data_IF_228909291545
#
_entry.id   IF_228909291545
#
_cell.length_a   1.000
_cell.length_b   1.000
_cell.length_c   1.000
_cell.angle_alpha   90.00
_cell.angle_beta   90.00
_cell.angle_gamma   90.00
#
_symmetry.space_group_name_H-M   'P 1'
#
loop_
_entity.id
_entity.type
_entity.pdbx_description
1 polymer ?
#
# COMPACT_ATOMS: atom_id res chain seq x y z
N UNK A 1 9.21 -21.02 -8.16
CA UNK A 1 9.34 -19.94 -7.47
C UNK A 1 8.18 -19.02 -8.78
N UNK A 2 7.39 -18.53 -8.23
CA UNK A 2 6.78 -17.15 -9.02
C UNK A 2 7.03 -15.99 -9.52
N UNK A 3 6.91 -15.53 -10.45
CA UNK A 3 7.61 -14.43 -10.80
C UNK A 3 7.43 -13.29 -10.28
N UNK A 4 7.90 -11.85 -10.88
CA UNK A 4 8.18 -10.51 -10.29
C UNK A 4 7.73 -9.90 -10.70
N UNK A 5 6.79 -9.15 -11.23
CA UNK A 5 6.53 -8.32 -12.42
C UNK A 5 6.74 -6.98 -11.43
N UNK A 6 7.02 -5.89 -11.94
CA UNK A 6 7.69 -4.34 -11.75
C UNK A 6 6.39 -3.54 -11.97
N UNK A 7 5.51 -3.25 -11.56
CA UNK A 7 4.58 -2.36 -11.52
C UNK A 7 4.85 -0.53 -10.92
N UNK A 8 5.12 0.25 -11.97
CA UNK A 8 4.90 1.62 -11.80
C UNK A 8 3.48 2.04 -10.98
N UNK A 9 3.45 2.96 -9.55
CA UNK A 9 1.98 3.04 -9.57
C UNK A 9 2.67 4.61 -8.80
N UNK A 10 1.49 5.60 -9.27
CA UNK A 10 1.49 6.47 -7.86
C UNK A 10 0.24 6.68 -7.21
N UNK A 11 0.57 6.63 -6.04
CA UNK A 11 -0.66 6.95 -4.71
C UNK A 11 -0.39 8.48 -3.85
N UNK A 12 -2.05 8.20 -3.38
CA UNK A 12 -1.58 9.40 -2.77
C UNK A 12 -0.91 9.44 -0.92
N UNK A 13 -0.46 10.39 -0.93
CA UNK A 13 -0.33 10.61 0.75
C UNK A 13 -0.97 11.51 1.51
N UNK A 14 -1.43 10.92 2.44
CA UNK A 14 -2.98 11.96 3.34
C UNK A 14 -2.54 12.23 4.19
N UNK A 15 -0.96 12.33 5.04
CA UNK A 15 -0.09 13.13 6.33
C UNK A 15 -0.69 14.64 5.96
N UNK A 16 -1.84 15.30 6.34
CA UNK A 16 -1.55 16.38 6.62
C UNK A 16 -1.65 16.76 8.64
N UNK A 17 -0.43 16.82 9.27
CA UNK A 17 -0.38 17.62 10.27
C UNK A 17 -1.35 18.31 10.97
N UNK A 18 -2.65 18.39 11.11
CA UNK A 18 -3.18 19.34 11.97
C UNK A 18 -2.39 19.77 13.35
N UNK A 19 -1.95 20.77 13.01
CA UNK A 19 -1.61 21.61 14.03
C UNK A 19 -2.38 22.85 14.25
N UNK A 20 -2.91 23.04 15.14
CA UNK A 20 -4.24 24.14 15.28
C UNK A 20 -3.42 25.60 15.38
N UNK A 21 -3.71 26.42 14.82
CA UNK A 21 -3.40 27.60 14.87
C UNK A 21 -3.29 28.09 16.27
N UNK A 22 -2.48 28.94 16.95
CA UNK A 22 -2.76 30.31 18.41
C UNK A 22 -1.26 30.97 18.14
N UNK A 23 -1.55 32.17 17.87
CA UNK A 23 -1.08 33.17 17.07
C UNK A 23 0.28 33.54 18.00
N UNK A 24 1.65 34.10 17.91
CA UNK A 24 2.86 34.47 18.32
C UNK A 24 4.12 34.72 17.42
N UNK A 25 4.58 36.04 17.36
CA UNK A 25 5.15 36.52 16.67
C UNK A 25 6.61 35.77 16.75
N UNK A 26 7.72 35.70 16.04
CA UNK A 26 9.25 35.86 15.98
C UNK A 26 10.00 34.55 15.59
N UNK A 27 10.94 34.33 14.54
CA UNK A 27 12.32 34.50 14.60
C UNK A 27 12.55 32.87 14.93
N UNK A 28 12.92 31.45 13.85
CA UNK A 28 14.05 31.11 13.56
C UNK A 28 14.16 29.94 13.11
N UNK A 29 15.14 29.92 12.07
CA UNK A 29 15.58 28.98 11.04
C UNK A 29 15.60 27.46 11.43
N UNK A 30 14.67 26.81 11.17
CA UNK A 30 14.79 25.29 11.54
C UNK A 30 14.34 24.49 10.30
N UNK A 31 14.83 23.89 9.98
CA UNK A 31 14.40 22.43 9.14
C UNK A 31 14.02 21.33 9.71
N UNK A 32 12.54 21.34 9.00
CA UNK A 32 11.52 20.24 9.95
C UNK A 32 11.51 19.28 8.96
N UNK A 33 12.58 17.98 9.52
CA UNK A 33 12.90 16.67 9.40
C UNK A 33 11.36 15.59 9.73
N UNK A 34 10.18 15.88 9.31
CA UNK A 34 9.10 14.99 9.50
C UNK A 34 8.92 13.47 9.32
N UNK A 35 9.95 13.28 10.17
CA UNK A 35 9.41 11.76 10.45
C UNK A 35 8.23 10.82 10.79
N UNK A 36 7.64 10.61 9.15
CA UNK A 36 6.72 9.62 9.59
C UNK A 36 7.31 8.35 10.38
N UNK A 37 6.85 8.40 11.70
CA UNK A 37 7.20 7.35 12.22
C UNK A 37 6.46 5.71 12.08
N UNK A 38 7.30 5.02 10.61
CA UNK A 38 7.26 3.85 10.66
C UNK A 38 8.52 3.92 11.23
N UNK A 39 8.29 3.35 13.04
CA UNK A 39 9.36 2.55 13.62
C UNK A 39 10.55 1.77 12.62
N UNK A 40 11.76 2.57 12.98
CA UNK A 40 12.89 1.36 12.54
C UNK A 40 13.31 0.26 13.11
N UNK A 41 11.74 -0.53 13.08
CA UNK A 41 11.40 -1.97 13.54
C UNK A 41 12.37 -3.01 12.93
N UNK A 42 13.85 -3.13 13.07
CA UNK A 42 14.32 -3.93 12.28
C UNK A 42 13.97 -4.89 13.01
N UNK A 43 13.64 -6.03 12.44
CA UNK A 43 13.08 -7.16 12.90
C UNK A 43 13.97 -8.13 13.57
N UNK A 44 14.28 -8.11 14.36
CA UNK A 44 14.69 -8.69 15.40
C UNK A 44 13.77 -9.86 16.01
N UNK A 45 14.20 -11.12 15.52
CA UNK A 45 13.71 -12.33 15.78
C UNK A 45 13.61 -13.04 17.52
N UNK A 46 14.84 -12.16 18.01
CA UNK A 46 14.76 -12.60 19.63
C UNK A 46 14.04 -11.76 20.29
N UNK A 47 14.07 -10.77 20.32
CA UNK A 47 12.76 -9.46 20.89
C UNK A 47 11.45 -9.65 20.76
N UNK A 48 10.99 -10.63 20.18
CA UNK A 48 9.51 -10.66 20.17
C UNK A 48 8.34 -10.60 20.72
N UNK A 49 7.49 -9.44 21.46
CA UNK A 49 6.55 -9.85 22.28
C UNK A 49 5.36 -10.77 21.58
N UNK A 50 5.31 -11.25 20.64
CA UNK A 50 4.36 -11.96 20.07
C UNK A 50 4.44 -13.65 19.83
N UNK A 51 5.94 -13.74 20.79
CA UNK A 51 6.04 -15.49 20.73
C UNK A 51 5.22 -16.11 22.13
N UNK A 52 4.84 -17.08 21.86
CA UNK A 52 3.94 -17.83 22.47
C UNK A 52 4.60 -19.27 23.10
N UNK A 53 4.42 -19.93 23.85
CA UNK A 53 4.89 -21.24 24.24
C UNK A 53 4.86 -22.24 23.54
N UNK A 54 3.59 -22.17 22.79
CA UNK A 54 2.70 -23.15 21.85
C UNK A 54 3.52 -23.30 20.35
N UNK A 55 4.51 -22.68 19.49
CA UNK A 55 5.33 -22.14 18.44
C UNK A 55 4.59 -22.59 17.51
N UNK A 56 3.47 -21.98 17.40
CA UNK A 56 2.46 -21.70 16.36
C UNK A 56 2.96 -19.97 15.37
N UNK A 57 2.64 -20.03 14.66
CA UNK A 57 3.37 -19.56 13.51
C UNK A 57 2.80 -18.46 13.35
N UNK A 58 2.98 -16.63 13.04
CA UNK A 58 3.18 -15.52 12.32
C UNK A 58 2.25 -14.60 12.58
N UNK A 59 2.62 -13.69 12.87
CA UNK A 59 2.26 -12.08 12.35
C UNK A 59 3.10 -11.09 12.48
N UNK A 60 3.78 -11.03 10.95
CA UNK A 60 4.44 -10.05 10.84
C UNK A 60 3.58 -8.90 10.45
N UNK A 61 3.44 -7.97 10.84
CA UNK A 61 2.99 -6.44 10.85
C UNK A 61 2.65 -6.54 9.57
N UNK A 62 1.27 -5.92 9.08
CA UNK A 62 0.46 -5.32 7.81
C UNK A 62 1.80 -5.38 7.02
N UNK A 63 2.64 -4.07 7.31
CA UNK A 63 3.75 -3.71 6.29
C UNK A 63 5.24 -3.84 7.12
N UNK A 64 6.37 -3.74 7.13
CA UNK A 64 7.06 -3.90 7.56
C UNK A 64 8.69 -3.62 6.57
N UNK A 65 9.65 -3.65 7.14
CA UNK A 65 11.05 -3.56 6.51
C UNK A 65 11.62 -4.77 6.72
N UNK A 66 12.72 -5.12 5.68
CA UNK A 66 13.59 -6.07 5.99
C UNK A 66 15.00 -5.53 6.31
N UNK A 67 15.81 -5.99 7.16
CA UNK A 67 17.20 -5.53 7.52
C UNK A 67 18.10 -5.48 5.86
N UNK A 68 18.85 -4.58 5.50
CA UNK A 68 19.87 -4.51 4.95
C UNK A 68 19.56 -4.58 3.60
N UNK A 69 18.11 -3.70 3.37
CA UNK A 69 17.51 -2.93 2.02
C UNK A 69 17.15 -2.06 1.88
N UNK A 70 16.52 -1.45 1.02
CA UNK A 70 17.16 0.22 0.83
C UNK A 70 15.85 1.02 2.00
N UNK A 71 16.34 1.67 2.49
CA UNK A 71 15.35 2.81 3.32
C UNK A 71 13.78 3.41 2.72
N UNK A 72 13.83 2.95 0.81
CA UNK A 72 12.58 3.32 0.54
C UNK A 72 11.99 2.11 0.41
N UNK A 73 12.47 1.27 0.60
CA UNK A 73 11.56 -0.21 0.74
C UNK A 73 10.96 -0.64 1.61
N UNK A 74 9.49 -1.46 1.15
CA UNK A 74 9.19 -1.89 2.68
C UNK A 74 7.98 -3.04 1.49
N UNK A 75 7.44 -4.17 2.82
CA UNK A 75 6.48 -4.39 2.23
C UNK A 75 5.18 -5.05 2.99
N UNK A 76 4.04 -5.41 1.98
CA UNK A 76 3.03 -5.15 2.48
C UNK A 76 2.39 -6.58 2.47
N UNK A 77 1.53 -7.19 3.52
CA UNK A 77 1.32 -8.74 3.51
C UNK A 77 0.43 -8.88 4.42
N UNK A 78 -1.13 -9.23 3.79
CA UNK A 78 -2.30 -9.64 3.93
C UNK A 78 -2.99 -10.56 3.42
N UNK A 79 -3.46 -11.92 3.84
CA UNK A 79 -4.40 -12.79 3.57
C UNK A 79 -5.76 -11.82 2.52
N UNK A 80 -5.81 -12.08 1.67
CA UNK A 80 -6.50 -11.91 1.15
C UNK A 80 -7.65 -12.41 0.37
N UNK A 81 -9.23 -12.05 0.57
CA UNK A 81 -10.50 -12.61 -0.24
C UNK A 81 -11.22 -11.84 -1.09
N UNK A 82 -12.03 -12.66 -2.10
CA UNK A 82 -12.45 -11.76 -2.92
C UNK A 82 -14.14 -12.51 -2.16
N UNK A 83 -14.70 -11.35 -2.62
CA UNK A 83 -16.70 -11.74 -2.32
C UNK A 83 -16.74 -11.84 -3.39
N UNK A 84 -17.51 -13.04 -3.83
CA UNK A 84 -18.46 -13.04 -5.41
C UNK A 84 -19.41 -12.32 -5.48
N UNK A 85 -20.22 -11.55 -4.62
CA UNK A 85 -21.17 -10.57 -4.28
C UNK A 85 -20.66 -9.29 -4.96
N UNK A 86 -19.36 -8.45 -4.78
CA UNK A 86 -18.84 -7.67 -4.63
C UNK A 86 -17.90 -7.58 -5.94
N UNK A 87 -17.48 -6.09 -6.14
CA UNK A 87 -16.33 -5.77 -7.07
C UNK A 87 -14.66 -5.88 -6.22
N UNK A 88 -15.10 -5.73 -4.60
CA UNK A 88 -14.24 -5.54 -3.74
C UNK A 88 -13.49 -6.76 -3.08
N UNK A 89 -11.76 -6.48 -2.97
CA UNK A 89 -11.32 -7.67 -2.50
C UNK A 89 -11.07 -7.63 -1.00
N UNK A 90 -11.48 -7.81 0.22
CA UNK A 90 -11.64 -7.71 1.58
C UNK A 90 -9.95 -8.38 2.55
N UNK A 91 -9.11 -7.83 3.34
CA UNK A 91 -7.64 -8.85 3.85
C UNK A 91 -8.45 -9.22 5.20
N UNK A 92 -8.25 -10.07 5.76
CA UNK A 92 -8.21 -10.78 7.21
C UNK A 92 -8.24 -10.11 8.38
N UNK A 93 -9.41 -9.87 8.75
CA UNK A 93 -9.38 -8.74 10.45
C UNK A 93 -8.14 -8.95 10.84
N UNK A 94 -7.48 -10.36 11.29
CA UNK A 94 -6.45 -10.07 12.36
C UNK A 94 -5.37 -9.68 11.62
N UNK A 95 -5.22 -9.77 10.32
CA UNK A 95 -4.06 -9.40 9.85
C UNK A 95 -3.59 -7.68 9.35
N UNK A 96 -4.68 -6.55 10.00
CA UNK A 96 -5.08 -5.44 10.21
C UNK A 96 -4.56 -5.32 11.35
N UNK A 97 -4.33 -5.90 12.59
CA UNK A 97 -4.34 -5.37 14.16
C UNK A 97 -3.39 -4.27 14.22
N UNK A 98 -3.58 -3.89 14.77
CA UNK A 98 -2.30 -2.21 14.99
C UNK A 98 -2.94 -1.48 13.80
N UNK A 99 -3.36 -1.50 12.73
CA UNK A 99 -3.96 -0.25 11.95
C UNK A 99 -5.21 0.71 12.60
N UNK A 100 -5.81 1.19 12.07
CA UNK A 100 -6.52 2.49 12.42
C UNK A 100 -8.00 1.77 12.09
N UNK A 101 -9.03 1.84 13.19
CA UNK A 101 -10.58 1.42 13.19
C UNK A 101 -10.84 1.78 12.15
N UNK A 102 -10.49 2.84 11.16
CA UNK A 102 -11.30 3.51 9.65
C UNK A 102 -10.57 2.11 8.95
N UNK A 103 -9.39 2.06 8.42
CA UNK A 103 -8.86 1.08 7.49
C UNK A 103 -9.66 -0.48 7.85
N UNK A 104 -9.55 -1.00 9.51
CA UNK A 104 -10.15 -2.05 10.01
C UNK A 104 -11.36 -2.22 9.32
N UNK A 105 -12.64 -1.51 9.84
CA UNK A 105 -13.70 -1.80 9.59
C UNK A 105 -14.22 -1.92 8.11
N UNK A 106 -13.39 -1.16 7.02
CA UNK A 106 -13.53 -0.66 5.67
C UNK A 106 -12.69 -2.12 5.00
N UNK A 107 -12.32 -2.50 5.48
CA UNK A 107 -10.90 -3.12 4.40
C UNK A 107 -10.83 -4.68 5.12
N UNK A 108 -11.45 -4.76 6.11
CA UNK A 108 -11.46 -6.18 7.02
C UNK A 108 -12.83 -6.59 6.81
N UNK A 109 -12.62 -7.93 6.77
CA UNK A 109 -13.90 -8.67 6.24
C UNK A 109 -13.89 -10.02 6.68
N UNK A 110 -14.52 -10.72 7.34
CA UNK A 110 -14.67 -12.54 7.57
C UNK A 110 -15.69 -13.12 6.82
N UNK A 111 -16.78 -12.46 6.53
CA UNK A 111 -17.93 -13.05 5.76
C UNK A 111 -18.54 -12.26 4.94
N UNK A 112 -19.22 -12.71 3.92
CA UNK A 112 -20.14 -11.78 3.16
C UNK A 112 -21.13 -11.05 3.98
N UNK A 113 -22.12 -10.18 3.50
CA UNK A 113 -23.13 -9.98 3.32
C UNK A 113 -23.99 -10.71 4.40
N UNK A 114 -23.99 -12.11 3.07
CA UNK A 114 -25.19 -13.29 3.75
C UNK A 114 -24.39 -14.07 4.60
N UNK A 115 -23.42 -13.71 5.61
CA UNK A 115 -22.99 -14.43 6.43
C UNK A 115 -21.88 -15.52 5.78
N UNK A 116 -21.57 -15.76 4.77
CA UNK A 116 -20.57 -16.64 4.49
C UNK A 116 -19.71 -16.28 4.58
N UNK A 117 -18.13 -17.54 4.67
CA UNK A 117 -17.18 -17.42 5.47
C UNK A 117 -16.11 -16.79 4.04
N UNK A 118 -15.14 -16.07 4.33
CA UNK A 118 -14.67 -15.61 3.28
C UNK A 118 -13.11 -16.30 3.40
N UNK A 119 -13.17 -16.85 2.20
CA UNK A 119 -11.63 -17.91 1.60
C UNK A 119 -10.56 -16.91 1.19
N UNK A 120 -9.76 -17.05 2.56
CA UNK A 120 -8.49 -16.20 2.49
C UNK A 120 -6.95 -16.81 1.73
N UNK A 121 -6.55 -16.15 1.06
CA UNK A 121 -5.42 -16.32 0.38
C UNK A 121 -3.93 -15.28 0.62
N UNK A 122 -3.05 -16.14 0.92
CA UNK A 122 -1.69 -15.14 1.50
C UNK A 122 -1.35 -14.39 0.21
N UNK A 123 -1.10 -13.02 0.35
CA UNK A 123 -0.32 -12.26 -0.29
C UNK A 123 0.77 -11.26 -0.23
N UNK A 124 1.21 -11.14 -0.71
CA UNK A 124 2.69 -10.26 -0.02
C UNK A 124 3.19 -9.21 -1.69
N UNK A 125 3.31 -7.85 -1.08
CA UNK A 125 3.87 -6.99 -2.41
C UNK A 125 5.07 -6.25 -1.67
N UNK A 126 6.24 -5.91 -2.46
CA UNK A 126 6.98 -5.42 -1.85
C UNK A 126 7.01 -3.74 -2.81
N UNK A 127 7.35 -2.82 -2.14
CA UNK A 127 6.80 -1.70 -2.35
C UNK A 127 8.94 -1.04 -2.14
N UNK A 128 8.51 0.10 -3.20
CA UNK A 128 9.35 0.92 -3.19
C UNK A 128 9.07 2.42 -3.33
N UNK A 129 9.35 3.16 -2.41
CA UNK A 129 9.29 4.90 -2.63
C UNK A 129 10.33 5.10 -3.79
N UNK A 130 9.96 5.90 -5.35
CA UNK A 130 10.51 6.43 -5.85
C UNK A 130 10.62 7.63 -6.01
N UNK A 131 9.64 8.34 -5.70
CA UNK A 131 9.49 9.91 -5.90
C UNK A 131 8.47 10.30 -4.82
N UNK A 132 8.67 11.49 -4.14
CA UNK A 132 7.23 12.03 -3.30
C UNK A 132 7.43 13.39 -4.10
N UNK A 133 5.96 13.97 -3.99
CA UNK A 133 6.00 15.02 -4.91
C UNK A 133 4.43 15.70 -4.95
N UNK A 134 3.99 16.00 -6.06
CA UNK A 134 2.72 16.64 -6.34
C UNK A 134 1.84 16.29 -7.49
N UNK A 135 0.53 16.11 -7.76
CA UNK A 135 0.03 15.76 -8.50
C UNK A 135 -1.57 16.47 -9.13
N UNK A 136 -1.54 18.35 -9.46
CA UNK A 136 -2.60 18.74 -9.50
C UNK A 136 -2.83 19.20 -8.24
N UNK A 137 -1.15 19.74 -7.14
CA UNK A 137 -2.10 20.26 -6.09
C UNK A 137 -1.73 19.24 -4.73
N UNK A 138 -2.22 18.36 -5.39
CA UNK A 138 -2.43 16.97 -4.35
C UNK A 138 -0.98 15.97 -3.68
N UNK A 139 -0.74 15.92 -2.68
CA UNK A 139 0.77 15.14 -2.17
C UNK A 139 0.75 14.15 -3.05
N UNK A 140 1.61 13.31 -3.65
CA UNK A 140 1.20 12.21 -4.07
C UNK A 140 3.02 10.91 -3.86
N UNK A 141 2.86 10.40 -3.57
CA UNK A 141 3.95 9.18 -3.96
C UNK A 141 3.80 8.62 -4.92
N UNK A 142 5.04 8.57 -5.88
CA UNK A 142 5.48 7.88 -6.98
C UNK A 142 5.69 6.35 -6.23
N UNK A 143 5.16 4.79 -6.43
CA UNK A 143 5.70 3.60 -6.00
C UNK A 143 5.94 2.68 -7.24
N UNK A 144 7.01 1.83 -7.03
CA UNK A 144 7.38 1.04 -7.73
C UNK A 144 6.87 -0.40 -7.08
N UNK A 145 5.46 -1.00 -6.92
CA UNK A 145 5.46 -2.08 -6.39
C UNK A 145 5.45 -3.63 -7.42
N UNK A 146 6.23 -4.47 -6.31
CA UNK A 146 6.09 -5.90 -6.94
C UNK A 146 5.53 -7.04 -5.93
N UNK A 147 4.40 -7.04 -7.26
CA UNK A 147 3.60 -8.61 -6.29
C UNK A 147 4.78 -9.84 -6.86
N UNK A 148 4.47 -10.61 -5.68
CA UNK A 148 5.19 -11.86 -4.98
C UNK A 148 4.04 -12.93 -4.87
N UNK A 149 2.70 -12.22 -5.10
CA UNK A 149 1.18 -13.21 -5.53
C UNK A 149 0.14 -12.30 -6.58
N UNK A 150 -0.39 -12.84 -7.10
CA UNK A 150 -1.31 -12.30 -8.10
C UNK A 150 -2.52 -12.86 -7.42
N UNK A 151 -3.34 -12.19 -6.30
CA UNK A 151 -5.04 -11.98 -5.78
C UNK A 151 -5.70 -10.79 -6.71
N UNK A 152 -6.46 -11.10 -7.18
CA UNK A 152 -7.65 -9.84 -7.83
C UNK A 152 -7.40 -8.72 -6.63
N UNK A 153 -6.64 -7.33 -7.15
CA UNK A 153 -6.92 -5.74 -6.70
C UNK A 153 -5.73 -5.93 -5.49
N UNK A 154 -5.33 -6.58 -5.49
CA UNK A 154 -3.53 -7.21 -4.16
C UNK A 154 -3.13 -5.62 -4.29
N UNK A 155 -2.58 -5.11 -5.03
CA UNK A 155 -1.72 -4.00 -5.06
C UNK A 155 -2.56 -2.76 -4.67
N UNK A 156 -3.94 -3.13 -5.07
CA UNK A 156 -5.05 -1.96 -4.93
C UNK A 156 -5.31 -1.59 -3.90
N UNK A 157 -5.86 -3.09 -3.13
CA UNK A 157 -5.97 -2.89 -1.29
C UNK A 157 -4.94 -3.03 -0.61
N UNK A 158 -3.53 -3.51 -1.01
CA UNK A 158 -2.10 -2.94 0.06
C UNK A 158 -1.96 -1.78 -0.05
N UNK A 159 -2.49 -0.88 -0.89
CA UNK A 159 -1.67 0.64 -0.77
C UNK A 159 -2.75 0.96 -0.18
N UNK A 160 -4.60 0.18 -0.19
CA UNK A 160 -5.39 1.30 0.44
C UNK A 160 -4.99 1.35 2.05
N UNK A 161 -4.65 -0.37 2.65
CA UNK A 161 -4.73 -0.60 4.21
C UNK A 161 -3.54 -0.28 4.69
N UNK A 162 -2.58 0.88 4.06
CA UNK A 162 -1.23 1.16 4.71
C UNK A 162 -1.87 2.59 4.19
N UNK A 163 -2.82 3.24 4.12
CA UNK A 163 -3.92 4.45 4.07
C UNK A 163 -3.28 5.43 3.03
N UNK A 164 -2.15 5.18 1.76
CA UNK A 164 -2.27 5.52 0.61
C UNK A 164 -2.50 5.03 -0.62
N UNK A 165 -4.29 5.01 -0.77
CA UNK A 165 -4.42 4.55 -1.97
C UNK A 165 -4.27 5.15 -3.45
N UNK A 166 -4.10 4.37 -4.14
CA UNK A 166 -3.70 4.61 -5.73
C UNK A 166 -4.82 6.13 -6.27
N UNK A 167 -4.31 6.57 -6.36
CA UNK A 167 -4.83 7.86 -7.53
C UNK A 167 -5.63 7.42 -8.25
N UNK A 168 -7.12 7.90 -8.66
CA UNK A 168 -8.03 7.80 -9.48
C UNK A 168 -8.46 6.11 -8.78
N UNK A 169 -8.52 5.55 -8.57
CA UNK A 169 -8.91 4.01 -7.61
C UNK A 169 -10.64 4.36 -6.96
N UNK A 170 -10.99 4.48 -8.16
CA UNK A 170 -12.91 4.70 -7.41
C UNK A 170 -13.50 3.83 -6.31
N UNK A 171 -12.69 2.71 -6.27
CA UNK A 171 -12.97 1.36 -5.23
C UNK A 171 -12.51 1.59 -3.74
N UNK A 172 -11.09 1.97 -3.92
CA UNK A 172 -10.15 2.16 -2.75
C UNK A 172 -10.09 3.47 -2.27
N UNK A 173 -10.01 4.37 -2.95
CA UNK A 173 -9.47 5.96 -2.61
C UNK A 173 -10.85 6.14 -1.23
N UNK A 174 -11.90 5.96 -1.54
CA UNK A 174 -12.91 6.57 -0.60
C UNK A 174 -12.76 6.34 0.68
N UNK A 175 -11.57 5.78 1.40
CA UNK A 175 -11.41 5.43 2.42
C UNK A 175 -10.26 5.27 3.39
N UNK A 176 -9.33 6.76 3.48
CA UNK A 176 -8.06 6.58 4.12
C UNK A 176 -8.12 8.03 4.98
N UNK A 177 -8.92 8.74 4.55
CA UNK A 177 -8.94 9.87 5.44
C UNK A 177 -9.76 10.68 5.80
N UNK A 178 -10.28 11.41 6.85
CA UNK A 178 -11.16 12.13 6.94
C UNK A 178 -10.93 13.91 6.45
N UNK A 179 -10.75 13.95 5.21
CA UNK A 179 -10.73 14.41 4.26
C UNK A 179 -11.39 15.30 4.06
N UNK A 180 -11.74 16.97 4.21
CA UNK A 180 -12.47 17.42 4.01
C UNK A 180 -13.59 17.48 2.86
N UNK A 181 -15.03 17.51 2.34
CA UNK A 181 -15.67 17.31 1.04
C UNK A 181 -15.12 17.71 0.09
N UNK A 182 -13.85 18.78 -0.03
CA UNK A 182 -13.27 20.08 -0.94
C UNK A 182 -12.13 19.45 -1.34
N UNK A 183 -11.14 18.21 -0.61
CA UNK A 183 -10.26 17.74 -1.14
C UNK A 183 -11.13 16.25 -1.68
N UNK A 184 -11.76 15.49 -1.18
CA UNK A 184 -12.13 14.46 -2.07
C UNK A 184 -12.83 14.84 -3.35
N UNK A 185 -13.57 15.92 -3.29
CA UNK A 185 -14.00 16.59 -4.36
C UNK A 185 -12.65 16.76 -5.98
N UNK A 186 -11.59 17.20 -5.31
CA UNK A 186 -10.24 17.61 -5.81
C UNK A 186 -9.55 16.52 -6.44
N UNK A 187 -9.53 15.66 -5.56
CA UNK A 187 -8.74 14.10 -5.91
C UNK A 187 -9.96 13.19 -7.10
N UNK A 188 -10.99 13.31 -7.09
CA UNK A 188 -12.13 12.81 -8.45
C UNK A 188 -11.36 13.67 -9.19
N UNK A 189 -11.96 14.90 -9.48
CA UNK A 189 -11.38 15.94 -10.91
C UNK A 189 -9.89 15.52 -11.21
N UNK A 190 -8.69 15.35 -10.20
CA UNK A 190 -7.32 15.62 -10.62
C UNK A 190 -7.08 14.63 -11.56
N UNK A 191 -7.69 13.37 -11.45
CA UNK A 191 -7.02 12.07 -12.16
C UNK A 191 -8.67 11.44 -12.43
N UNK A 192 -8.21 11.01 -13.89
CA UNK A 192 -9.67 10.34 -14.34
C UNK A 192 -9.10 8.82 -14.73
N UNK A 193 -8.16 8.43 -14.36
CA UNK A 193 -8.12 6.89 -14.30
C UNK A 193 -7.23 6.62 -13.48
N UNK A 194 -7.13 5.29 -12.86
CA UNK A 194 -6.42 4.96 -12.15
C UNK A 194 -4.87 4.78 -12.27
N UNK A 195 -4.06 5.80 -11.33
CA UNK A 195 -2.53 5.52 -11.83
C UNK A 195 -1.63 4.19 -11.34
N UNK A 196 -2.22 3.39 -11.90
CA UNK A 196 -1.61 1.66 -11.60
C UNK A 196 -1.21 1.24 -12.96
N UNK A 197 -0.10 1.14 -13.41
CA UNK A 197 0.60 0.64 -14.66
C UNK A 197 1.64 -0.32 -14.53
N UNK A 198 1.33 -0.98 -15.64
CA UNK A 198 2.04 -3.03 -15.87
C UNK A 198 3.59 -2.35 -16.03
N UNK A 199 4.73 -1.95 -15.40
CA UNK A 199 5.38 -0.69 -16.21
C UNK A 199 6.88 -2.39 -16.73
N UNK A 200 6.70 -3.54 -16.17
CA UNK A 200 7.62 -4.01 -16.31
C UNK A 200 6.65 -5.89 -15.94
N UNK A 201 6.99 -7.07 -17.57
CA UNK A 201 6.92 -8.00 -17.00
C UNK A 201 8.04 -9.32 -17.48
N UNK A 202 8.44 -9.83 -16.92
CA UNK A 202 9.29 -11.19 -17.07
C UNK A 202 8.87 -12.55 -17.17
N UNK A 203 8.64 -13.47 -17.99
CA UNK A 203 8.15 -14.29 -18.41
C UNK A 203 9.12 -15.61 -18.98
N UNK A 204 9.27 -16.91 -18.75
CA UNK A 204 10.09 -17.49 -19.10
C UNK A 204 8.91 -18.60 -19.71
N UNK A 205 8.89 -18.03 -21.43
CA UNK A 205 8.08 -18.67 -22.62
C UNK A 205 8.56 -19.98 -23.05
N UNK A 206 9.20 -20.81 -22.57
CA UNK A 206 9.61 -22.04 -22.59
C UNK A 206 10.59 -22.60 -22.04
N UNK A 207 10.44 -24.29 -21.35
CA UNK A 207 11.18 -24.85 -20.68
C UNK A 207 12.41 -25.12 -21.41
N UNK A 208 12.88 -24.66 -22.45
CA UNK A 208 14.08 -24.78 -23.62
C UNK A 208 14.81 -23.62 -23.67
N UNK A 209 14.37 -22.60 -23.54
CA UNK A 209 14.52 -21.40 -23.10
C UNK A 209 15.22 -21.06 -21.91
N UNK A 210 16.47 -21.51 -21.80
CA UNK A 210 16.77 -20.93 -20.50
C UNK A 210 16.99 -19.01 -20.14
N UNK A 211 16.68 -18.19 -20.97
CA UNK A 211 16.35 -16.95 -20.53
C UNK A 211 15.10 -16.45 -20.84
N UNK A 212 14.69 -15.89 -19.94
CA UNK A 212 12.93 -15.05 -19.69
C UNK A 212 13.10 -13.91 -20.68
N UNK A 213 12.17 -14.12 -21.65
CA UNK A 213 11.42 -12.65 -21.83
C UNK A 213 11.17 -11.54 -21.05
N UNK A 214 11.50 -10.20 -21.41
CA UNK A 214 11.51 -9.04 -20.55
C UNK A 214 11.08 -8.24 -21.61
N UNK A 215 9.39 -8.08 -20.96
CA UNK A 215 8.68 -6.55 -21.67
C UNK A 215 8.55 -5.35 -20.84
N UNK A 216 9.26 -4.40 -20.91
CA UNK A 216 8.84 -3.27 -20.35
C UNK A 216 7.68 -2.34 -20.90
N UNK A 217 7.13 -1.06 -20.83
CA UNK A 217 6.22 -0.16 -21.24
C UNK A 217 7.02 1.34 -20.71
N UNK A 218 6.40 1.88 -21.44
CA UNK A 218 6.80 3.55 -20.56
C UNK A 218 6.45 3.44 -19.49
N UNK A 219 6.83 4.75 -18.75
CA UNK A 219 6.05 5.04 -17.63
C UNK A 219 5.38 6.44 -17.90
N UNK A 220 3.83 5.72 -17.83
CA UNK A 220 3.04 7.12 -18.04
C UNK A 220 3.24 8.53 -17.07
N UNK A 221 3.61 7.82 -15.82
CA UNK A 221 3.49 8.85 -14.60
C UNK A 221 4.82 9.74 -14.68
N UNK A 222 4.81 10.29 -15.83
CA UNK A 222 6.31 11.69 -15.91
C UNK A 222 5.99 13.16 -15.21
N UNK A 223 4.66 12.71 -14.76
CA UNK A 223 4.49 14.90 -14.57
C UNK A 223 4.51 14.64 -13.08
N UNK A 224 4.64 14.00 -12.09
CA UNK A 224 4.75 14.00 -10.54
C UNK A 224 6.29 14.98 -10.14
N UNK A 225 5.78 16.15 -9.91
CA UNK A 225 6.45 17.28 -9.75
C UNK A 225 6.66 17.06 -8.63
#
# INVERSE_FOLDING_TARGET
QQQLDDFGVVNMNTNKASGGGGGGKSKDTTTSSCQSHAGDVSYDSSTDPYLNEAGQNYKLPPFFRVKGESEDAFYVQAPLAEDPNTFQVFAHPDSLIGLSHEIRSKYGRRTTDEGTELKFKPSLTRCVVLKRGFWNGLPVTKVLLQPRTGRRHQLRLHMAITGHAILGDVTYEQGSGSHPPKQKQLERKTCNRMCLHAHKLTIPLSKESSKPKVFIAADPFVGVI
#
